data_IF_872734277530
#
_entry.id   IF_872734277530
#
_cell.length_a   1.000
_cell.length_b   1.000
_cell.length_c   1.000
_cell.angle_alpha   90.00
_cell.angle_beta   90.00
_cell.angle_gamma   90.00
#
_symmetry.space_group_name_H-M   'P 1'
#
loop_
_entity.id
_entity.type
_entity.pdbx_description
1 polymer ?
#
# COMPACT_ATOMS: atom_id res chain seq x y z
N UNK A 1 -26.10 7.69 -18.44
CA UNK A 1 -24.90 7.65 -18.69
C UNK A 1 -24.44 6.48 -19.05
N UNK A 2 -23.70 5.72 -19.70
CA UNK A 2 -23.76 4.17 -20.16
C UNK A 2 -22.95 3.00 -19.29
N UNK A 3 -23.06 2.33 -19.00
CA UNK A 3 -22.31 1.44 -18.19
C UNK A 3 -20.77 1.10 -18.34
N UNK A 4 -20.49 1.10 -19.25
CA UNK A 4 -19.23 1.69 -19.77
C UNK A 4 -18.31 2.64 -19.52
N UNK A 5 -18.84 3.55 -18.91
CA UNK A 5 -17.98 4.90 -18.25
C UNK A 5 -18.00 4.15 -16.98
N UNK A 6 -18.59 3.79 -16.21
CA UNK A 6 -18.57 3.11 -14.81
C UNK A 6 -17.62 2.22 -14.80
N UNK A 7 -17.14 1.55 -15.74
CA UNK A 7 -16.50 0.23 -16.16
C UNK A 7 -15.12 0.66 -16.31
N UNK A 8 -14.49 1.63 -17.02
CA UNK A 8 -13.17 2.79 -17.37
C UNK A 8 -13.14 3.21 -16.32
N UNK A 9 -13.78 3.94 -15.56
CA UNK A 9 -13.49 4.81 -14.55
C UNK A 9 -13.18 3.46 -13.51
N UNK A 10 -13.76 2.28 -13.01
CA UNK A 10 -13.37 1.70 -12.01
C UNK A 10 -11.95 0.60 -12.52
N UNK A 11 -11.18 0.94 -13.70
CA UNK A 11 -10.35 0.08 -14.08
C UNK A 11 -8.96 1.42 -13.43
N UNK A 12 -9.27 2.03 -14.17
CA UNK A 12 -8.46 3.75 -14.11
C UNK A 12 -7.97 3.65 -12.60
N UNK A 13 -9.61 4.00 -11.53
CA UNK A 13 -8.97 4.06 -10.54
C UNK A 13 -8.12 2.88 -9.55
N UNK A 14 -8.59 1.32 -9.92
CA UNK A 14 -7.91 0.29 -9.69
C UNK A 14 -6.72 0.50 -10.42
N UNK A 15 -6.00 1.42 -10.90
CA UNK A 15 -4.88 0.85 -11.41
C UNK A 15 -3.59 2.21 -11.32
N UNK A 16 -4.79 3.52 -10.54
CA UNK A 16 -3.61 4.39 -9.95
C UNK A 16 -3.55 3.94 -8.36
N UNK A 17 -4.52 3.27 -7.64
CA UNK A 17 -4.28 2.84 -6.70
C UNK A 17 -3.09 1.91 -6.47
N UNK A 18 -3.15 1.04 -7.24
CA UNK A 18 -1.93 -0.29 -7.39
C UNK A 18 -0.61 0.61 -8.13
N UNK A 19 -0.44 1.54 -8.62
CA UNK A 19 0.80 2.59 -9.08
C UNK A 19 1.43 3.41 -7.80
N UNK A 20 0.12 3.82 -7.07
CA UNK A 20 0.63 4.48 -6.05
C UNK A 20 1.11 3.46 -4.50
N UNK A 21 0.26 2.52 -4.22
CA UNK A 21 0.63 1.61 -3.05
C UNK A 21 1.79 0.87 -3.31
N UNK A 22 1.88 0.41 -4.96
CA UNK A 22 3.19 -0.39 -4.60
C UNK A 22 4.77 0.06 -4.58
N UNK A 23 5.29 1.15 -5.15
CA UNK A 23 6.48 1.85 -4.36
C UNK A 23 6.32 1.77 -2.96
N UNK A 24 5.10 2.00 -2.25
CA UNK A 24 5.14 2.47 -0.37
C UNK A 24 5.29 0.85 -0.15
N UNK A 25 4.77 0.02 -0.43
CA UNK A 25 4.94 -1.20 -0.11
C UNK A 25 6.58 -1.71 -0.01
N UNK A 26 6.99 -1.50 -1.47
CA UNK A 26 8.51 -1.96 -1.61
C UNK A 26 9.73 -1.11 -0.73
N UNK A 27 8.93 -0.23 -0.78
CA UNK A 27 10.21 1.15 0.50
C UNK A 27 9.63 0.29 2.25
N UNK A 28 8.57 -0.05 2.37
CA UNK A 28 8.57 -0.85 3.63
C UNK A 28 9.29 -2.11 3.47
N UNK A 29 8.70 -3.28 2.50
CA UNK A 29 9.53 -4.43 2.56
C UNK A 29 11.43 -4.18 2.36
N UNK A 30 11.95 -2.94 1.83
CA UNK A 30 13.30 -3.03 2.06
C UNK A 30 13.33 -2.25 3.39
N UNK A 31 12.81 -1.51 4.13
CA UNK A 31 13.22 -1.40 5.96
C UNK A 31 13.15 -2.55 6.49
N UNK A 32 12.03 -3.56 6.36
CA UNK A 32 12.08 -4.96 7.31
C UNK A 32 13.41 -5.45 6.91
N UNK A 33 13.53 -5.82 5.37
CA UNK A 33 14.80 -6.42 4.96
C UNK A 33 16.37 -6.10 5.88
N UNK A 34 16.27 -4.73 5.42
CA UNK A 34 17.55 -4.34 6.18
C UNK A 34 17.53 -4.35 8.16
N UNK A 35 16.59 -4.37 8.84
CA UNK A 35 16.12 -4.61 10.31
C UNK A 35 16.78 -6.07 10.73
N UNK A 36 15.68 -6.87 9.72
CA UNK A 36 15.97 -8.39 9.83
C UNK A 36 17.71 -9.07 9.68
N UNK A 37 17.97 -7.79 8.71
CA UNK A 37 19.55 -7.92 8.70
C UNK A 37 20.44 -7.71 9.73
N UNK A 38 20.09 -6.58 10.18
CA UNK A 38 20.93 -5.84 11.11
C UNK A 38 20.43 -6.61 12.52
N UNK A 39 19.56 -7.24 13.00
CA UNK A 39 18.72 -8.04 13.90
C UNK A 39 19.85 -9.59 13.94
N UNK A 40 19.83 -10.58 12.95
CA UNK A 40 20.89 -11.24 12.80
C UNK A 40 22.58 -11.03 12.85
N UNK A 41 22.80 -10.02 12.29
CA UNK A 41 23.83 -9.62 12.55
C UNK A 41 24.24 -8.81 14.25
N UNK A 42 23.58 -8.37 14.83
CA UNK A 42 23.66 -7.93 16.23
C UNK A 42 23.46 -9.50 16.97
N UNK A 43 22.58 -10.88 16.69
CA UNK A 43 22.51 -12.12 17.30
C UNK A 43 24.00 -12.33 16.91
N UNK A 44 24.60 -12.89 15.84
CA UNK A 44 25.73 -13.32 15.32
C UNK A 44 26.50 -12.86 16.57
N UNK A 45 26.98 -11.31 16.63
CA UNK A 45 27.89 -10.59 17.70
C UNK A 45 27.47 -10.90 18.92
N UNK A 46 26.57 -11.83 19.26
CA UNK A 46 26.02 -12.10 21.20
C UNK A 46 25.27 -10.86 21.48
N UNK A 47 24.72 -9.72 20.88
CA UNK A 47 24.50 -8.50 21.40
C UNK A 47 22.61 -8.28 21.01
N UNK A 48 22.25 -9.65 20.95
CA UNK A 48 21.18 -9.33 20.76
C UNK A 48 20.01 -8.72 21.79
N UNK A 49 19.97 -7.81 21.91
CA UNK A 49 19.92 -6.73 22.69
C UNK A 49 18.80 -6.04 22.39
N UNK A 50 17.70 -5.68 22.80
CA UNK A 50 16.37 -4.86 22.89
C UNK A 50 15.93 -5.00 21.60
N UNK A 51 14.75 -5.11 21.10
CA UNK A 51 13.95 -5.65 19.54
C UNK A 51 13.99 -3.97 19.22
N UNK A 52 14.38 -3.55 17.92
CA UNK A 52 13.96 -2.23 17.17
C UNK A 52 12.57 -1.59 17.60
N UNK A 53 12.40 -0.88 18.38
CA UNK A 53 11.27 -0.05 18.40
C UNK A 53 10.42 0.40 17.24
N UNK A 54 9.35 -0.15 17.60
CA UNK A 54 7.93 -0.12 16.26
C UNK A 54 8.22 0.93 15.56
N UNK A 55 8.14 -0.09 14.18
CA UNK A 55 8.57 0.63 12.53
C UNK A 55 7.15 1.57 12.53
N UNK A 56 6.74 2.44 12.93
CA UNK A 56 6.46 3.72 12.45
C UNK A 56 6.37 3.59 10.82
N UNK A 57 5.16 3.89 10.25
CA UNK A 57 5.24 4.14 8.97
C UNK A 57 5.44 5.31 9.06
N UNK A 58 6.78 6.10 7.69
CA UNK A 58 6.82 7.57 7.67
C UNK A 58 5.11 7.84 7.43
N UNK A 59 5.32 9.50 7.46
CA UNK A 59 4.41 9.78 7.26
C UNK A 59 4.12 10.10 5.72
N UNK A 60 5.03 10.23 4.86
CA UNK A 60 4.82 9.95 3.52
C UNK A 60 4.19 8.46 2.99
N UNK A 61 4.43 7.51 3.52
CA UNK A 61 4.21 6.35 3.57
C UNK A 61 2.81 6.30 4.05
N UNK A 62 2.42 6.64 5.17
CA UNK A 62 0.69 6.85 5.42
C UNK A 62 0.20 7.44 4.49
N UNK A 63 0.55 8.61 3.65
CA UNK A 63 -0.52 9.74 3.19
C UNK A 63 -0.68 8.91 1.81
N UNK A 64 0.34 8.18 1.58
CA UNK A 64 0.20 7.44 -0.03
C UNK A 64 -0.37 6.18 0.03
N UNK A 65 -0.74 5.13 1.28
CA UNK A 65 -1.21 4.31 1.64
C UNK A 65 -2.97 5.09 1.79
N UNK A 66 -3.06 5.77 2.57
CA UNK A 66 -4.45 6.78 1.81
C UNK A 66 -4.72 7.00 1.35
N UNK A 67 -4.41 7.87 0.15
CA UNK A 67 -4.74 8.04 -1.29
C UNK A 67 -4.86 6.94 -1.68
N UNK A 68 -4.16 5.94 -1.28
CA UNK A 68 -4.02 4.63 -2.01
C UNK A 68 -5.47 3.74 -2.10
N UNK A 69 -5.67 4.13 -0.42
CA UNK A 69 -7.12 3.38 -0.43
C UNK A 69 -8.37 4.48 -0.40
N UNK A 70 -8.46 5.89 -0.22
CA UNK A 70 -9.22 6.30 -1.32
C UNK A 70 -9.35 6.12 -3.10
N UNK A 71 -8.98 6.09 -3.83
CA UNK A 71 -8.82 5.50 -4.83
C UNK A 71 -9.16 3.98 -4.89
N UNK A 72 -9.06 2.93 -3.67
CA UNK A 72 -9.57 1.66 -4.01
C UNK A 72 -11.02 2.11 -3.63
N UNK A 73 -11.46 2.98 -2.77
CA UNK A 73 -13.35 3.29 -2.20
C UNK A 73 -13.55 3.97 -3.66
N UNK A 74 -12.88 4.54 -4.43
CA UNK A 74 -13.24 5.00 -5.78
C UNK A 74 -13.90 4.15 -6.48
N UNK A 75 -12.65 3.05 -6.99
CA UNK A 75 -12.79 1.73 -7.89
C UNK A 75 -14.19 0.88 -7.30
N UNK A 76 -14.40 0.79 -6.12
CA UNK A 76 -15.75 0.04 -5.86
C UNK A 76 -16.95 0.88 -5.50
N UNK A 77 -16.85 2.15 -5.62
CA UNK A 77 -18.24 3.30 -6.15
C UNK A 77 -18.46 3.06 -7.78
N UNK A 78 -17.59 3.02 -8.49
CA UNK A 78 -17.53 2.70 -9.62
C UNK A 78 -17.88 1.34 -10.41
N UNK A 79 -17.87 0.07 -9.61
CA UNK A 79 -17.93 -0.70 -9.78
C UNK A 79 -19.87 -1.52 -9.25
N UNK A 80 -20.12 -0.33 -7.93
CA UNK A 80 -21.63 -0.45 -7.89
C UNK A 80 -22.36 0.44 -8.71
N UNK A 81 -21.79 1.03 -9.21
CA UNK A 81 -22.25 1.87 -10.24
C UNK A 81 -22.30 1.04 -11.56
N UNK A 82 -21.31 0.61 -12.01
CA UNK A 82 -21.35 -0.77 -13.01
C UNK A 82 -22.73 -1.29 -13.19
N UNK A 83 -22.87 -2.45 -11.91
CA UNK A 83 -23.62 -3.39 -11.78
C UNK A 83 -25.32 -2.73 -11.34
N UNK A 84 -25.26 -1.48 -10.78
CA UNK A 84 -26.38 -0.39 -11.02
C UNK A 84 -27.07 -0.42 -11.94
N UNK A 85 -26.53 0.29 -13.18
CA UNK A 85 -26.91 0.36 -13.98
C UNK A 85 -26.12 -0.06 -15.70
N UNK A 86 -25.96 -1.36 -15.29
CA UNK A 86 -25.55 -2.28 -16.37
C UNK A 86 -26.88 -3.16 -16.70
#
# INVERSE_FOLDING_TARGET
MSSVVWLIGALAAGAAAFVVAVPAWRNHQARQRRDLNAERYLAWRGRAGERPQDERLTTSDRSRLAVAGALALVAVFCLVGFFTYA
#
